data_IF_689994977729
#
_entry.id   IF_689994977729
#
_cell.length_a   1.000
_cell.length_b   1.000
_cell.length_c   1.000
_cell.angle_alpha   90.00
_cell.angle_beta   90.00
_cell.angle_gamma   90.00
#
_symmetry.space_group_name_H-M   'P 1'
#
loop_
_entity.id
_entity.type
_entity.pdbx_description
1 polymer ?
#
# COMPACT_ATOMS: atom_id res chain seq x y z
N UNK A 1 -3.40 -18.59 20.39
CA UNK A 1 -5.47 -17.54 20.08
C UNK A 1 -5.14 -17.16 18.76
N UNK A 2 -5.65 -18.07 18.10
CA UNK A 2 -5.65 -16.80 16.12
C UNK A 2 -6.00 -16.02 16.66
N UNK A 3 -5.75 -15.03 16.14
CA UNK A 3 -6.68 -13.52 15.93
C UNK A 3 -7.39 -13.42 14.92
N UNK A 4 -8.88 -13.04 14.74
CA UNK A 4 -9.82 -13.68 13.46
C UNK A 4 -8.78 -12.79 12.05
N UNK A 5 -8.80 -13.31 10.79
CA UNK A 5 -8.17 -12.58 10.16
C UNK A 5 -9.34 -11.72 10.11
N UNK A 6 -9.13 -10.61 9.53
CA UNK A 6 -10.19 -9.23 9.54
C UNK A 6 -10.42 -9.15 8.16
N UNK A 7 -11.92 -9.08 8.07
CA UNK A 7 -12.71 -9.26 6.59
C UNK A 7 -12.20 -7.60 5.67
N UNK A 8 -12.61 -7.33 4.36
CA UNK A 8 -11.73 -6.58 3.87
C UNK A 8 -12.43 -5.11 3.94
N UNK A 9 -13.53 -5.07 4.85
CA UNK A 9 -14.34 -3.72 5.33
C UNK A 9 -13.76 -3.07 6.23
N UNK A 10 -13.28 -4.22 7.51
CA UNK A 10 -12.46 -4.18 8.57
C UNK A 10 -11.48 -3.23 8.65
N UNK A 11 -10.31 -4.21 7.60
CA UNK A 11 -9.25 -3.94 7.21
C UNK A 11 -9.26 -2.18 6.63
N UNK A 12 -10.06 -2.02 6.09
CA UNK A 12 -10.29 -0.83 5.31
C UNK A 12 -10.43 0.43 5.99
N UNK A 13 -11.47 -0.01 6.95
CA UNK A 13 -11.40 0.81 8.68
C UNK A 13 -10.70 0.60 9.03
N UNK A 14 -9.41 -0.16 9.61
CA UNK A 14 -8.42 -0.17 10.30
C UNK A 14 -7.61 0.63 9.28
N UNK A 15 -7.12 0.65 7.82
CA UNK A 15 -6.14 1.43 6.93
C UNK A 15 -6.79 2.92 7.45
N UNK A 16 -7.78 3.42 7.31
CA UNK A 16 -8.31 4.50 7.37
C UNK A 16 -8.20 5.47 8.78
N UNK A 17 -8.02 4.36 10.08
CA UNK A 17 -7.65 4.67 11.41
C UNK A 17 -6.06 4.57 11.39
N UNK A 18 -5.11 3.90 10.71
CA UNK A 18 -3.92 3.94 10.86
C UNK A 18 -3.25 5.39 9.85
N UNK A 19 -3.56 6.09 8.56
CA UNK A 19 -3.37 6.15 7.94
C UNK A 19 -3.74 7.56 7.85
N UNK A 20 -5.27 7.72 8.12
CA UNK A 20 -6.02 9.14 8.04
C UNK A 20 -6.83 8.61 6.66
N UNK A 21 -8.01 10.01 6.57
CA UNK A 21 -8.76 9.75 5.53
C UNK A 21 -8.31 10.16 3.94
N UNK A 22 -7.23 9.83 3.86
CA UNK A 22 -6.60 10.73 2.71
C UNK A 22 -6.30 9.55 1.36
N UNK A 23 -6.48 9.61 0.12
CA UNK A 23 -5.59 9.05 -0.74
C UNK A 23 -4.20 9.18 -0.42
N UNK A 24 -3.31 7.68 -0.73
CA UNK A 24 -1.77 7.82 -0.23
C UNK A 24 -0.80 8.19 -1.55
N UNK A 25 -1.99 8.66 -2.27
CA UNK A 25 -0.92 9.05 -4.01
C UNK A 25 -1.43 9.95 -4.33
N UNK A 26 -2.91 10.67 -4.31
CA UNK A 26 -3.11 11.85 -4.56
C UNK A 26 -3.33 13.17 -3.28
N UNK A 27 -3.06 12.58 -2.44
CA UNK A 27 -3.40 13.28 -0.72
C UNK A 27 -5.15 13.50 -0.81
N UNK A 28 -5.95 13.38 -1.87
CA UNK A 28 -7.44 13.96 -1.40
C UNK A 28 -7.97 13.10 -0.78
N UNK A 29 -8.71 13.70 0.20
CA UNK A 29 -9.40 13.40 1.54
C UNK A 29 -10.66 13.02 0.72
N UNK A 30 -11.13 11.24 1.56
CA UNK A 30 -12.09 11.07 1.34
C UNK A 30 -13.76 11.27 1.45
N UNK A 31 -13.92 12.16 0.73
CA UNK A 31 -15.35 12.84 1.17
C UNK A 31 -15.85 13.08 -0.38
N UNK A 32 -17.13 13.37 0.31
CA UNK A 32 -18.29 13.88 -0.93
C UNK A 32 -18.57 11.99 -2.18
N UNK A 33 -17.78 12.29 -3.34
CA UNK A 33 -17.43 11.70 -4.16
C UNK A 33 -16.14 10.83 -4.44
N UNK A 34 -15.28 10.86 -3.26
CA UNK A 34 -13.98 10.62 -3.43
C UNK A 34 -13.56 9.51 -2.00
N UNK A 35 -14.04 8.32 -3.09
CA UNK A 35 -14.71 7.20 -2.37
C UNK A 35 -13.13 5.88 -1.60
N UNK A 36 -12.59 5.64 -0.60
CA UNK A 36 -11.35 5.06 -0.59
C UNK A 36 -11.63 3.58 -1.29
N UNK A 37 -10.58 2.78 -1.52
CA UNK A 37 -10.44 1.96 -2.26
C UNK A 37 -9.28 0.98 -1.41
N UNK A 38 -9.19 -0.37 -1.42
CA UNK A 38 -7.82 -0.99 -1.03
C UNK A 38 -7.08 -1.27 -2.28
N UNK A 39 -5.74 -0.46 -1.72
CA UNK A 39 -4.39 -0.85 -2.57
C UNK A 39 -3.83 -1.57 -2.25
N UNK A 40 -2.97 -2.51 -2.98
CA UNK A 40 -1.87 -3.62 -2.08
C UNK A 40 -0.46 -3.06 -2.79
N UNK A 41 0.70 -2.36 -1.84
CA UNK A 41 1.95 -1.72 -2.18
C UNK A 41 2.81 -2.83 -3.06
N UNK A 42 2.28 -4.01 -2.98
CA UNK A 42 2.74 -5.62 -3.32
C UNK A 42 1.54 -6.10 -4.21
N UNK A 43 1.33 -5.63 -5.44
CA UNK A 43 0.15 -5.95 -6.03
C UNK A 43 -0.23 -7.46 -5.66
N UNK A 44 -1.55 -7.62 -5.76
CA UNK A 44 -1.72 -9.44 -5.54
C UNK A 44 -1.08 -10.35 -6.95
N UNK A 45 -1.35 -9.60 -7.90
CA UNK A 45 -0.72 -10.58 -9.17
C UNK A 45 0.93 -11.08 -9.04
N UNK A 46 1.70 -9.88 -8.19
CA UNK A 46 2.87 -10.05 -8.17
C UNK A 46 3.55 -11.03 -6.68
N UNK A 47 2.31 -11.56 -6.04
CA UNK A 47 2.32 -12.26 -4.49
C UNK A 47 2.18 -11.70 -3.86
N UNK A 48 1.59 -10.61 -3.59
CA UNK A 48 1.82 -9.78 -2.20
C UNK A 48 0.19 -10.46 -1.88
N UNK A 49 0.36 -10.36 -0.23
CA UNK A 49 -1.03 -10.75 0.30
C UNK A 49 -2.39 -9.73 1.03
N UNK A 50 -2.94 -10.28 0.86
CA UNK A 50 -4.80 -9.15 1.41
C UNK A 50 -4.50 -9.32 3.14
N UNK A 51 -3.25 -8.72 3.28
CA UNK A 51 -3.13 -8.18 4.86
C UNK A 51 -2.96 -6.80 4.83
N UNK A 52 -3.45 -6.07 6.11
CA UNK A 52 -3.13 -5.07 6.75
C UNK A 52 -2.18 -4.21 6.67
N UNK A 53 -0.77 -4.99 6.83
CA UNK A 53 0.14 -4.44 6.24
C UNK A 53 0.59 -4.56 5.02
N UNK A 54 -0.40 -4.94 4.45
CA UNK A 54 0.46 -4.82 2.81
C UNK A 54 -0.65 -4.03 2.19
N UNK A 55 -1.93 -3.24 2.76
CA UNK A 55 -2.56 -2.36 2.35
C UNK A 55 -3.07 -0.74 2.67
N UNK A 56 -2.78 0.12 1.62
CA UNK A 56 -3.08 1.35 2.05
C UNK A 56 -4.65 2.02 1.06
N UNK A 57 -5.02 3.03 1.70
CA UNK A 57 -6.26 3.78 0.73
C UNK A 57 -5.57 4.58 -0.10
N UNK A 58 -6.75 4.15 -1.15
CA UNK A 58 -6.31 5.00 -2.45
C UNK A 58 -7.74 4.97 -3.10
N UNK A 59 -7.67 6.40 -3.85
CA UNK A 59 -9.11 6.77 -4.54
C UNK A 59 -9.46 5.68 -5.63
N UNK A 60 -10.65 5.65 -6.62
CA UNK A 60 -10.75 4.54 -7.13
C UNK A 60 -9.99 5.53 -8.15
N UNK A 61 -9.71 6.37 -8.90
CA UNK A 61 -8.88 6.95 -10.03
C UNK A 61 -7.65 6.38 -10.13
N UNK A 62 -6.58 6.99 -8.52
CA UNK A 62 -4.98 6.58 -8.39
C UNK A 62 -5.02 5.00 -8.18
N UNK A 63 -5.70 3.95 -7.75
CA UNK A 63 -5.94 3.10 -7.25
C UNK A 63 -6.07 2.03 -8.64
N UNK A 64 -6.88 2.26 -9.70
CA UNK A 64 -7.01 1.85 -11.45
C UNK A 64 -5.84 2.34 -12.02
N UNK A 65 -5.37 3.48 -12.10
CA UNK A 65 -4.30 3.64 -12.87
C UNK A 65 -3.14 2.96 -13.08
N UNK A 66 -2.68 3.15 -11.48
CA UNK A 66 -1.16 2.54 -10.73
C UNK A 66 -1.90 0.87 -11.35
N UNK A 67 -2.80 -0.14 -11.12
CA UNK A 67 -2.90 -1.28 -11.73
C UNK A 67 -1.87 -2.01 -10.84
N UNK A 68 -1.12 -2.68 -11.53
CA UNK A 68 0.10 -3.80 -10.96
C UNK A 68 1.15 -3.33 -11.28
N UNK A 69 1.94 -1.55 -10.95
CA UNK A 69 3.03 -1.75 -10.82
C UNK A 69 3.11 -1.51 -9.48
N UNK A 70 4.31 -1.26 -9.12
CA UNK A 70 5.11 -1.28 -7.78
C UNK A 70 4.70 -0.07 -7.37
N UNK A 71 4.87 -0.02 -5.83
CA UNK A 71 4.17 1.25 -5.24
C UNK A 71 5.53 2.13 -5.40
N UNK A 72 6.94 1.87 -5.30
CA UNK A 72 7.82 2.56 -5.60
C UNK A 72 7.80 3.55 -7.29
N UNK A 73 7.70 2.25 -8.44
CA UNK A 73 7.36 3.12 -9.42
C UNK A 73 6.20 4.50 -9.63
N UNK A 74 5.02 3.91 -9.00
CA UNK A 74 4.02 4.65 -8.74
C UNK A 74 4.37 5.71 -7.98
N UNK A 75 5.19 6.28 -7.04
CA UNK A 75 5.48 7.17 -6.08
C UNK A 75 6.53 8.38 -6.96
N UNK A 76 6.85 7.40 -7.90
CA UNK A 76 8.05 8.19 -9.23
C UNK A 76 7.10 9.18 -10.03
N UNK A 77 5.82 8.52 -10.25
CA UNK A 77 4.59 9.18 -11.32
C UNK A 77 4.02 9.91 -10.35
N UNK A 78 3.49 9.68 -9.52
CA UNK A 78 3.12 10.60 -8.73
C UNK A 78 3.27 12.00 -8.33
N UNK A 79 5.22 11.85 -8.33
CA UNK A 79 6.68 12.77 -8.20
C UNK A 79 6.21 14.02 -9.69
N UNK A 80 6.62 13.15 -10.52
CA UNK A 80 6.03 13.42 -11.41
C UNK A 80 4.95 14.51 -12.10
N UNK A 81 3.69 13.97 -11.74
CA UNK A 81 2.94 14.66 -11.64
C UNK A 81 2.19 15.88 -10.71
N UNK A 82 3.35 16.16 -9.64
CA UNK A 82 3.13 17.00 -8.71
C UNK A 82 2.14 16.93 -7.87
N UNK A 83 1.62 15.66 -7.17
CA UNK A 83 0.74 14.55 -6.63
C UNK A 83 1.60 14.74 -5.11
N UNK A 84 1.01 15.18 -3.95
CA UNK A 84 1.81 15.33 -2.65
C UNK A 84 1.37 13.95 -2.54
N UNK A 85 1.72 12.87 -2.97
CA UNK A 85 2.02 11.73 -2.42
C UNK A 85 2.38 11.14 -1.25
N UNK A 86 1.98 10.17 -0.32
CA UNK A 86 2.61 10.17 1.01
C UNK A 86 3.57 9.09 0.91
N UNK A 87 4.91 9.53 0.68
CA UNK A 87 6.14 8.46 0.95
C UNK A 87 6.20 7.71 2.17
N UNK A 88 6.20 8.57 3.03
CA UNK A 88 6.59 8.34 4.40
C UNK A 88 5.55 6.84 4.55
N UNK A 89 4.15 7.04 4.72
CA UNK A 89 3.26 5.91 4.49
C UNK A 89 3.45 4.97 3.87
N UNK A 90 3.94 5.05 2.69
CA UNK A 90 4.30 3.83 1.56
C UNK A 90 5.45 3.44 2.35
N UNK A 91 6.63 3.97 2.75
CA UNK A 91 7.84 3.30 3.41
C UNK A 91 7.25 2.57 4.88
N UNK A 92 6.62 3.04 5.28
CA UNK A 92 6.20 2.38 6.93
C UNK A 92 5.44 1.20 6.52
N UNK A 93 4.32 1.37 5.37
CA UNK A 93 3.60 -0.27 5.11
C UNK A 93 4.28 -0.85 4.29
N UNK A 94 5.13 -0.94 3.88
CA UNK A 94 6.11 -1.79 3.32
C UNK A 94 7.01 -2.17 4.27
N UNK A 95 7.46 -1.82 5.50
CA UNK A 95 8.64 -2.27 6.22
C UNK A 95 7.04 -3.26 7.60
N UNK A 96 5.92 -2.86 7.45
CA UNK A 96 5.18 -3.88 8.70
C UNK A 96 5.24 -4.89 7.46
N UNK A 97 5.01 -4.87 5.96
CA UNK A 97 4.96 -6.07 5.41
C UNK A 97 6.15 -6.83 5.65
N UNK A 98 7.14 -6.51 5.66
CA UNK A 98 8.51 -6.75 5.82
C UNK A 98 8.89 -7.44 7.04
N UNK A 99 7.74 -7.07 8.00
CA UNK A 99 8.22 -7.57 9.52
C UNK A 99 7.61 -8.57 9.43
N UNK A 100 5.76 -8.31 9.29
CA UNK A 100 4.75 -9.55 8.94
C UNK A 100 5.18 -10.97 8.11
N UNK A 101 5.87 -10.50 7.20
CA UNK A 101 6.40 -11.85 6.49
C UNK A 101 7.50 -12.01 7.31
N UNK A 102 8.66 -11.52 8.01
CA UNK A 102 9.68 -12.16 8.91
C UNK A 102 8.69 -13.38 10.09
N UNK A 103 7.66 -13.05 10.60
CA UNK A 103 7.14 -12.97 11.46
C UNK A 103 6.08 -14.52 10.57
N UNK A 104 5.08 -14.47 10.17
CA UNK A 104 4.63 -15.37 9.56
C UNK A 104 5.22 -16.65 8.55
N UNK A 105 6.40 -16.11 8.43
CA UNK A 105 6.77 -17.20 7.07
C UNK A 105 5.68 -17.43 5.74
N UNK A 106 6.18 -17.94 4.74
CA UNK A 106 5.69 -17.67 4.05
C UNK A 106 5.84 -16.36 2.96
N UNK A 107 4.88 -16.58 1.62
CA UNK A 107 5.14 -15.41 0.86
C UNK A 107 6.26 -14.92 -0.02
N UNK A 108 7.22 -16.37 -0.75
CA UNK A 108 8.24 -16.12 -1.38
C UNK A 108 8.44 -15.19 -2.60
N UNK A 109 7.41 -14.91 -3.23
CA UNK A 109 6.55 -14.06 -4.36
C UNK A 109 6.53 -12.50 -3.60
N UNK A 110 6.28 -12.63 -2.83
CA UNK A 110 6.16 -11.33 -2.01
C UNK A 110 7.17 -10.64 -1.57
N UNK A 111 8.12 -11.49 -1.11
CA UNK A 111 9.77 -10.68 -0.57
C UNK A 111 10.40 -10.64 -1.52
N UNK A 112 10.26 -10.84 -2.60
CA UNK A 112 11.40 -10.48 -3.96
C UNK A 112 10.56 -9.55 -4.44
N UNK A 113 9.46 -9.31 -4.65
CA UNK A 113 8.59 -8.20 -5.32
C UNK A 113 9.29 -6.67 -3.69
N UNK A 114 9.02 -7.08 -2.35
CA UNK A 114 8.95 -6.06 -1.63
C UNK A 114 10.22 -5.51 -1.53
N UNK A 115 11.76 -6.64 -1.29
CA UNK A 115 13.33 -6.09 -1.38
C UNK A 115 13.04 -5.56 -2.68
N UNK A 116 12.66 -5.41 -3.77
CA UNK A 116 12.50 -4.54 -5.38
C UNK A 116 11.87 -3.42 -4.94
N UNK A 117 10.89 -3.12 -4.25
CA UNK A 117 10.55 -1.80 -3.85
C UNK A 117 11.54 -1.08 -2.71
N UNK A 118 11.66 -1.76 -1.69
CA UNK A 118 12.24 -1.02 -0.79
C UNK A 118 13.86 -0.79 -1.30
N UNK A 119 14.16 -1.56 -2.34
CA UNK A 119 15.54 -1.11 -2.58
C UNK A 119 15.53 0.51 -3.55
N UNK A 120 14.44 0.13 -4.05
CA UNK A 120 14.04 1.67 -5.05
C UNK A 120 13.96 2.95 -4.16
N UNK A 121 13.16 2.83 -3.26
CA UNK A 121 12.84 3.45 -2.03
C UNK A 121 13.91 4.44 -1.35
N UNK A 122 14.81 3.58 -1.43
CA UNK A 122 16.26 3.59 -0.57
C UNK A 122 16.69 4.51 -1.37
N UNK A 123 17.16 4.65 -2.34
CA UNK A 123 17.59 5.44 -3.65
C UNK A 123 16.86 6.54 -4.13
N UNK A 124 15.47 6.71 -4.21
CA UNK A 124 15.09 7.85 -4.76
C UNK A 124 14.85 8.96 -3.27
N UNK A 125 15.54 8.52 -2.43
CA UNK A 125 15.41 9.82 -1.64
C UNK A 125 16.27 10.91 -1.30
#
# INVERSE_FOLDING_TARGET
>A
MEQPQLDRVQRMAAVLERDGPTCAWCGRTFEGRVVPTTDHLVPRVKGGPSWLENEVAACRRCNGERGHRGAADWLEECHRRGWPADDERVRRVLGLLEAAIGRRGGQRRARVNLATQARRLRRGG
#
